data_IF_007995623571
#
_entry.id   IF_007995623571
#
_cell.length_a   1.000
_cell.length_b   1.000
_cell.length_c   1.000
_cell.angle_alpha   90.00
_cell.angle_beta   90.00
_cell.angle_gamma   90.00
#
_symmetry.space_group_name_H-M   'P 1'
#
loop_
_entity.id
_entity.type
_entity.pdbx_description
1 polymer ?
#
# COMPACT_ATOMS: atom_id res chain seq x y z
N UNK A 1 -3.14 -11.19 -7.58
CA UNK A 1 -4.25 -10.65 -8.36
C UNK A 1 -5.82 -11.51 -8.12
N UNK A 2 -7.12 -10.56 -8.79
CA UNK A 2 -8.13 -11.48 -8.94
C UNK A 2 -8.74 -10.82 -9.68
N UNK A 3 -9.14 -12.73 -10.93
CA UNK A 3 -10.12 -12.63 -12.17
C UNK A 3 -11.38 -12.65 -12.04
N UNK A 4 -12.20 -11.70 -12.45
CA UNK A 4 -13.44 -11.63 -12.41
C UNK A 4 -14.44 -10.76 -13.25
N UNK A 5 -15.69 -11.57 -13.73
CA UNK A 5 -16.24 -10.17 -14.35
C UNK A 5 -17.54 -9.72 -13.21
N UNK A 6 -17.80 -10.17 -11.89
CA UNK A 6 -18.46 -9.73 -10.96
C UNK A 6 -17.74 -8.49 -10.21
N UNK A 7 -18.52 -7.77 -10.10
CA UNK A 7 -17.97 -6.22 -9.29
C UNK A 7 -17.93 -6.47 -8.06
N UNK A 8 -18.69 -7.15 -7.66
CA UNK A 8 -18.50 -7.18 -5.89
C UNK A 8 -17.69 -8.31 -5.32
N UNK A 9 -17.34 -9.48 -6.11
CA UNK A 9 -16.21 -10.07 -5.86
C UNK A 9 -14.51 -9.55 -5.51
N UNK A 10 -14.31 -8.29 -6.41
CA UNK A 10 -12.81 -7.85 -5.97
C UNK A 10 -12.50 -7.40 -4.77
N UNK A 11 -13.87 -6.51 -4.52
CA UNK A 11 -14.00 -5.73 -2.94
C UNK A 11 -14.01 -7.06 -1.75
N UNK A 12 -15.03 -8.29 -2.01
CA UNK A 12 -14.60 -9.29 -0.81
C UNK A 12 -13.80 -9.84 -0.64
N UNK A 13 -12.52 -10.08 -2.12
CA UNK A 13 -11.52 -11.31 -1.86
C UNK A 13 -10.62 -10.16 -1.72
N UNK A 14 -10.62 -8.88 -1.54
CA UNK A 14 -9.50 -7.92 -1.48
C UNK A 14 -9.60 -7.26 0.19
N UNK A 15 -10.32 -7.74 0.96
CA UNK A 15 -10.64 -7.33 2.52
C UNK A 15 -10.21 -8.56 3.03
N UNK A 16 -10.63 -10.00 2.29
CA UNK A 16 -10.15 -11.33 3.22
C UNK A 16 -8.82 -11.57 3.02
N UNK A 17 -7.82 -11.34 1.55
CA UNK A 17 -6.78 -11.52 1.42
C UNK A 17 -5.77 -10.42 2.05
N UNK A 18 -4.62 -10.92 2.99
CA UNK A 18 -3.13 -10.36 3.49
C UNK A 18 -2.49 -10.46 2.98
N UNK A 19 -2.47 -9.07 1.96
CA UNK A 19 -1.33 -8.79 0.84
C UNK A 19 -1.24 -7.20 0.94
N UNK A 20 -0.30 -6.55 0.22
CA UNK A 20 -0.22 -5.20 0.55
C UNK A 20 -0.84 -4.62 -1.17
N UNK A 21 -0.49 -5.39 -2.01
CA UNK A 21 -1.57 -4.42 -3.30
C UNK A 21 -2.34 -5.98 -3.80
N UNK A 22 -3.66 -5.24 -4.24
CA UNK A 22 -4.18 -6.48 -4.96
C UNK A 22 -4.51 -5.69 -6.21
N UNK A 23 -4.42 -6.39 -7.35
CA UNK A 23 -4.59 -6.73 -8.77
C UNK A 23 -5.76 -7.13 -9.29
N UNK A 24 -6.86 -6.13 -9.85
CA UNK A 24 -8.20 -7.20 -10.49
C UNK A 24 -7.94 -6.47 -11.78
N UNK A 25 -8.17 -8.19 -12.72
CA UNK A 25 -8.27 -8.11 -13.82
C UNK A 25 -7.26 -7.17 -14.71
N UNK A 26 -5.77 -6.93 -14.05
CA UNK A 26 -4.86 -6.45 -14.58
C UNK A 26 -3.88 -7.42 -13.81
N UNK A 27 -2.49 -6.96 -14.43
CA UNK A 27 -1.17 -7.70 -13.74
C UNK A 27 -0.39 -5.90 -13.54
N UNK A 28 0.56 -5.81 -12.60
CA UNK A 28 2.09 -4.87 -12.48
C UNK A 28 1.48 -4.01 -13.26
N UNK A 29 0.14 -3.04 -12.96
CA UNK A 29 0.16 -1.48 -12.90
C UNK A 29 0.23 -1.07 -11.77
N UNK A 30 1.13 0.26 -11.82
CA UNK A 30 1.61 0.86 -10.77
C UNK A 30 1.46 2.07 -10.73
N UNK A 31 1.13 2.75 -10.18
CA UNK A 31 1.28 4.50 -9.66
C UNK A 31 2.12 4.48 -8.38
N UNK A 32 3.54 5.21 -8.83
CA UNK A 32 4.20 5.69 -7.82
C UNK A 32 3.77 6.12 -6.43
N UNK A 33 2.69 7.02 -6.50
CA UNK A 33 2.12 7.67 -5.59
C UNK A 33 1.57 6.38 -4.65
N UNK A 34 0.84 5.75 -5.01
CA UNK A 34 0.03 4.61 -4.25
C UNK A 34 1.00 3.67 -3.23
N UNK A 35 0.45 3.39 -2.39
CA UNK A 35 1.82 2.63 -1.32
C UNK A 35 1.92 0.76 -2.20
N UNK A 36 2.78 0.22 -1.80
CA UNK A 36 3.27 -0.67 -2.09
C UNK A 36 4.55 -1.18 -1.12
N UNK A 37 3.93 -2.41 -0.41
CA UNK A 37 4.90 -2.96 0.46
C UNK A 37 4.34 -5.05 0.36
N UNK A 38 5.08 -5.24 1.25
CA UNK A 38 4.36 -7.03 1.75
C UNK A 38 3.48 -6.74 2.66
N UNK A 39 3.21 -8.04 2.73
CA UNK A 39 2.52 -8.69 3.84
C UNK A 39 3.51 -9.80 5.08
N UNK A 40 3.45 -10.24 6.23
CA UNK A 40 4.42 -10.61 6.76
C UNK A 40 5.79 -10.93 6.32
N UNK A 41 6.24 -12.24 6.12
CA UNK A 41 7.65 -12.11 5.69
C UNK A 41 8.28 -11.51 4.13
N UNK A 42 7.19 -11.40 3.36
CA UNK A 42 7.12 -10.49 2.29
C UNK A 42 7.55 -8.87 2.26
N UNK A 43 7.92 -8.30 3.62
CA UNK A 43 8.57 -7.30 3.86
C UNK A 43 8.11 -6.83 5.03
N UNK A 44 8.44 -5.45 5.72
CA UNK A 44 8.71 -4.31 6.25
C UNK A 44 8.03 -2.91 5.96
N UNK A 45 6.92 -2.37 6.52
CA UNK A 45 7.25 -1.01 6.17
C UNK A 45 6.00 -0.85 4.70
N UNK A 46 6.46 0.52 4.03
CA UNK A 46 5.31 0.60 2.59
C UNK A 46 6.11 1.90 2.21
N UNK A 47 6.40 1.65 0.72
CA UNK A 47 6.96 2.90 -0.38
C UNK A 47 5.75 3.39 -1.10
N UNK A 48 6.29 4.37 -1.46
CA UNK A 48 5.43 4.88 -3.21
C UNK A 48 4.91 6.30 -1.91
N UNK A 49 4.70 7.02 -3.08
CA UNK A 49 4.56 8.41 -2.61
C UNK A 49 5.00 9.63 -1.12
N UNK A 50 3.59 9.47 -0.58
CA UNK A 50 3.99 9.74 0.94
C UNK A 50 4.78 8.92 2.23
N UNK A 51 4.43 7.60 1.68
CA UNK A 51 5.19 6.38 2.76
C UNK A 51 6.41 6.31 2.52
N UNK A 52 7.23 6.76 0.97
CA UNK A 52 8.19 6.73 0.81
C UNK A 52 9.01 7.79 1.46
N UNK A 53 8.11 8.90 1.35
CA UNK A 53 8.85 10.48 2.60
C UNK A 53 8.80 10.21 3.68
N UNK A 54 8.01 8.97 4.41
CA UNK A 54 7.52 9.01 5.73
C UNK A 54 8.86 8.42 6.38
N UNK A 55 9.35 7.19 5.16
CA UNK A 55 10.88 6.01 5.47
C UNK A 55 12.06 6.99 5.57
N UNK A 56 12.36 7.75 4.16
CA UNK A 56 13.27 8.19 4.11
C UNK A 56 13.54 9.41 4.74
N UNK A 57 12.65 10.22 6.04
CA UNK A 57 12.51 11.49 6.53
C UNK A 57 12.74 11.51 8.08
N UNK A 58 13.41 12.35 8.60
CA UNK A 58 13.78 11.86 9.99
C UNK A 58 12.48 12.71 10.41
N UNK A 59 11.22 12.43 11.58
CA UNK A 59 10.67 13.32 12.45
C UNK A 59 11.37 14.20 13.28
N UNK A 60 11.41 15.45 13.17
CA UNK A 60 11.69 16.24 13.95
C UNK A 60 10.65 17.31 14.92
N UNK A 61 10.66 17.98 16.14
CA UNK A 61 9.95 18.47 16.58
C UNK A 61 10.72 19.07 17.62
N UNK A 62 10.28 20.72 17.62
CA UNK A 62 10.71 22.22 17.93
C UNK A 62 9.63 22.86 18.95
N UNK A 63 9.88 22.97 19.97
CA UNK A 63 8.69 23.60 21.02
C UNK A 63 9.64 24.80 21.07
N UNK A 64 8.94 25.72 21.66
CA UNK A 64 9.09 27.07 22.16
C UNK A 64 8.16 27.54 22.64
N UNK A 65 8.81 28.46 24.15
CA UNK A 65 7.67 29.11 24.95
C UNK A 65 8.13 30.47 24.75
N UNK A 66 6.77 31.30 24.60
CA UNK A 66 7.19 32.94 24.08
C UNK A 66 7.29 33.40 25.44
#
# INVERSE_FOLDING_TARGET
MVFTKNARRPHRVARAVRAGTVWVNCDFVRDLRAPFGGFKDSGIGREGGKHSREFFTEAKTVVMEL
#
